data_IF_086018789647
#
_entry.id   IF_086018789647
#
_cell.length_a   1.000
_cell.length_b   1.000
_cell.length_c   1.000
_cell.angle_alpha   90.00
_cell.angle_beta   90.00
_cell.angle_gamma   90.00
#
_symmetry.space_group_name_H-M   'P 1'
#
loop_
_entity.id
_entity.type
_entity.pdbx_description
1 polymer ?
#
# COMPACT_ATOMS: atom_id res chain seq x y z
N UNK A 1 -18.49 23.01 5.55
CA UNK A 1 -19.13 22.01 4.47
C UNK A 1 -18.16 21.65 4.51
N UNK A 2 -18.22 20.42 4.01
CA UNK A 2 -17.32 19.30 3.88
C UNK A 2 -16.08 19.69 2.95
N UNK A 3 -16.62 20.32 1.90
CA UNK A 3 -15.66 20.41 0.96
C UNK A 3 -14.76 21.79 1.34
N UNK A 4 -15.02 22.11 2.19
CA UNK A 4 -14.08 23.65 2.67
C UNK A 4 -13.39 23.04 4.06
N UNK A 5 -13.91 22.07 4.48
CA UNK A 5 -12.78 21.16 5.36
C UNK A 5 -11.77 20.62 4.45
N UNK A 6 -12.03 19.72 3.08
CA UNK A 6 -10.94 19.04 2.57
C UNK A 6 -10.13 19.54 1.82
N UNK A 7 -10.39 21.30 1.77
CA UNK A 7 -9.71 22.03 0.84
C UNK A 7 -8.71 22.72 1.68
N UNK A 8 -8.65 22.49 3.27
CA UNK A 8 -8.37 23.12 4.36
C UNK A 8 -6.59 22.53 3.83
N UNK A 9 -5.82 23.82 4.35
CA UNK A 9 -4.32 23.61 4.26
C UNK A 9 -3.79 23.06 5.39
N UNK A 10 -4.21 22.82 6.47
CA UNK A 10 -4.44 22.22 7.60
C UNK A 10 -4.81 20.94 8.04
N UNK A 11 -5.96 20.35 7.47
CA UNK A 11 -6.75 19.24 7.29
C UNK A 11 -5.88 18.25 6.48
N UNK A 12 -5.40 19.18 5.53
CA UNK A 12 -4.36 18.53 4.28
C UNK A 12 -3.05 17.86 4.76
N UNK A 13 -2.49 19.20 5.72
CA UNK A 13 -1.10 18.60 6.62
C UNK A 13 -1.63 17.77 7.30
N UNK A 14 -2.37 17.31 8.07
CA UNK A 14 -2.57 16.31 9.04
C UNK A 14 -2.69 15.29 8.44
N UNK A 15 -3.40 15.04 7.36
CA UNK A 15 -3.78 13.62 6.45
C UNK A 15 -1.98 13.39 6.01
N UNK A 16 -1.17 14.14 5.47
CA UNK A 16 -0.28 13.86 5.08
C UNK A 16 0.69 13.08 6.23
N UNK A 17 0.88 13.77 7.68
CA UNK A 17 1.43 13.52 8.40
C UNK A 17 1.09 12.36 9.14
N UNK A 18 -0.12 11.81 8.93
CA UNK A 18 -0.67 10.21 9.25
C UNK A 18 -0.39 9.93 8.57
N UNK A 19 -0.92 9.78 7.34
CA UNK A 19 -0.05 9.03 6.03
C UNK A 19 1.09 8.24 6.54
N UNK A 20 2.14 9.85 6.25
CA UNK A 20 3.48 9.11 6.90
C UNK A 20 3.83 8.46 7.93
N UNK A 21 3.02 8.63 9.23
CA UNK A 21 3.41 7.80 10.36
C UNK A 21 3.19 6.13 10.41
N UNK A 22 2.24 6.32 9.25
CA UNK A 22 1.00 5.05 9.57
C UNK A 22 1.88 4.11 8.51
N UNK A 23 2.68 4.70 7.39
CA UNK A 23 3.38 3.99 6.01
C UNK A 23 4.52 3.63 7.16
N UNK A 24 5.18 4.88 7.99
CA UNK A 24 6.33 3.93 8.47
C UNK A 24 6.57 3.00 9.70
N UNK A 25 5.33 2.97 10.17
CA UNK A 25 4.95 1.65 11.03
C UNK A 25 4.88 0.69 10.38
N UNK A 26 3.88 0.21 9.25
CA UNK A 26 3.97 -0.51 8.16
C UNK A 26 5.16 -1.11 7.84
N UNK A 27 6.18 -0.23 7.26
CA UNK A 27 7.52 -0.64 6.43
C UNK A 27 8.34 -1.37 7.80
N UNK A 28 8.43 -0.42 8.75
CA UNK A 28 8.74 -1.74 9.99
C UNK A 28 8.47 -2.36 10.29
N UNK A 29 7.25 -2.78 10.46
CA UNK A 29 6.29 -4.05 10.60
C UNK A 29 6.81 -5.21 9.49
N UNK A 30 6.90 -4.51 8.53
CA UNK A 30 7.15 -5.96 7.10
C UNK A 30 8.71 -5.89 6.81
N UNK A 31 9.51 -4.75 7.21
CA UNK A 31 11.50 -5.31 7.39
C UNK A 31 11.28 -6.14 9.19
N UNK A 32 10.94 -6.02 10.08
CA UNK A 32 10.99 -6.96 11.55
C UNK A 32 10.48 -8.57 11.17
N UNK A 33 9.48 -8.42 10.10
CA UNK A 33 8.92 -9.66 10.45
C UNK A 33 9.39 -10.49 8.58
N UNK A 34 10.25 -9.74 7.90
CA UNK A 34 10.90 -10.35 6.90
C UNK A 34 11.75 -11.24 7.36
N UNK A 35 12.17 -12.23 8.05
CA UNK A 35 13.01 -12.61 8.52
C UNK A 35 12.21 -14.02 9.04
N UNK A 36 10.79 -13.64 9.77
CA UNK A 36 10.58 -14.85 10.35
C UNK A 36 9.50 -15.33 8.88
N UNK A 37 9.14 -14.45 8.07
CA UNK A 37 8.52 -15.34 7.40
C UNK A 37 8.60 -16.75 6.32
N UNK A 38 8.22 -17.68 6.27
CA UNK A 38 8.61 -18.85 5.92
C UNK A 38 7.90 -19.10 4.24
N UNK A 39 7.94 -19.75 3.34
CA UNK A 39 7.55 -20.04 2.14
C UNK A 39 6.50 -22.00 2.64
N UNK A 40 5.46 -21.38 2.62
CA UNK A 40 4.30 -22.89 2.92
C UNK A 40 3.86 -22.77 1.12
N UNK A 41 4.41 -24.17 0.75
CA UNK A 41 3.99 -24.53 -0.59
C UNK A 41 2.79 -25.56 -0.61
N UNK A 42 2.16 -26.01 0.63
CA UNK A 42 1.23 -26.56 1.09
C UNK A 42 0.31 -26.30 2.20
N UNK A 43 -0.32 -24.73 1.72
CA UNK A 43 -1.11 -24.27 2.90
C UNK A 43 -2.56 -24.75 3.55
N UNK A 44 -2.98 -26.08 2.75
CA UNK A 44 -4.31 -26.63 2.82
C UNK A 44 -5.50 -26.00 2.80
N UNK A 45 -5.05 -24.71 1.64
CA UNK A 45 -6.11 -23.85 1.27
C UNK A 45 -5.73 -23.80 -0.33
N UNK A 46 -6.66 -23.06 -1.28
CA UNK A 46 -6.98 -23.22 -2.53
C UNK A 46 -5.91 -21.50 -2.79
N UNK A 47 -5.42 -21.02 -3.74
CA UNK A 47 -5.02 -19.69 -3.92
C UNK A 47 -6.25 -18.64 -4.01
N UNK A 48 -7.57 -18.53 -4.19
CA UNK A 48 -8.47 -17.77 -4.14
C UNK A 48 -8.82 -18.22 -2.74
N UNK A 49 -9.04 -19.07 -2.01
CA UNK A 49 -9.51 -18.53 -0.58
C UNK A 49 -8.18 -18.27 0.27
N UNK A 50 -7.10 -18.12 0.06
CA UNK A 50 -5.68 -17.67 0.80
C UNK A 50 -5.87 -16.07 0.07
N UNK A 51 -6.26 -15.56 -0.78
CA UNK A 51 -6.58 -14.58 -1.35
C UNK A 51 -7.46 -13.65 -0.77
N UNK A 52 -8.75 -14.43 -0.61
CA UNK A 52 -9.85 -13.98 0.34
C UNK A 52 -9.56 -13.51 1.77
N UNK A 53 -8.80 -14.31 2.28
CA UNK A 53 -8.12 -14.39 3.64
C UNK A 53 -7.47 -13.30 3.84
N UNK A 54 -6.44 -13.33 3.04
CA UNK A 54 -5.55 -12.67 3.03
C UNK A 54 -5.82 -10.91 2.84
N UNK A 55 -6.60 -10.41 1.94
CA UNK A 55 -7.73 -9.24 1.58
C UNK A 55 -8.59 -8.94 2.61
N UNK A 56 -9.29 -9.67 3.19
CA UNK A 56 -10.05 -9.44 4.52
C UNK A 56 -9.60 -9.26 5.78
N UNK A 57 -8.46 -10.11 6.06
CA UNK A 57 -7.75 -10.05 7.40
C UNK A 57 -6.45 -9.31 7.58
N UNK A 58 -5.93 -8.73 6.46
CA UNK A 58 -4.95 -7.68 6.49
C UNK A 58 -5.47 -6.49 7.50
N UNK A 59 -4.54 -6.23 8.28
CA UNK A 59 -4.65 -4.61 9.33
C UNK A 59 -4.24 -3.72 8.36
N UNK A 60 -3.34 -3.71 7.24
CA UNK A 60 -3.01 -3.04 6.89
C UNK A 60 -3.56 -2.27 6.00
N UNK A 61 -4.84 -2.97 5.40
CA UNK A 61 -5.38 -2.41 4.27
C UNK A 61 -6.39 -1.24 4.99
N UNK A 62 -6.54 -1.32 5.76
CA UNK A 62 -7.90 -0.23 6.08
C UNK A 62 -7.31 1.03 6.60
N UNK A 63 -6.03 0.65 7.51
CA UNK A 63 -5.01 1.34 8.04
C UNK A 63 -4.48 2.51 6.46
N UNK A 64 -3.96 1.47 5.60
CA UNK A 64 -3.58 2.61 4.51
C UNK A 64 -4.72 3.56 3.91
N UNK A 65 -5.55 2.75 3.85
CA UNK A 65 -6.95 3.45 3.13
C UNK A 65 -7.67 5.00 4.22
N UNK A 66 -7.68 4.56 5.31
CA UNK A 66 -7.42 5.49 6.01
C UNK A 66 -6.50 7.02 6.84
N UNK A 67 -5.43 6.71 5.82
CA UNK A 67 -4.34 7.54 6.23
C UNK A 67 -3.60 7.73 4.46
N UNK A 68 -2.89 7.11 4.12
CA UNK A 68 -1.69 7.06 3.03
C UNK A 68 -2.70 7.66 1.86
N UNK A 69 -3.89 6.39 1.50
CA UNK A 69 -4.58 6.61 0.51
C UNK A 69 -5.84 7.57 0.68
N UNK A 70 -6.46 7.96 2.00
CA UNK A 70 -7.10 9.68 2.27
C UNK A 70 -6.17 10.96 1.85
N UNK A 71 -5.11 10.61 1.89
CA UNK A 71 -3.80 12.16 1.46
C UNK A 71 -4.33 11.95 -0.16
N UNK A 72 -3.93 10.91 -1.03
CA UNK A 72 -4.39 10.98 -2.53
C UNK A 72 -5.51 11.12 -2.86
N UNK A 73 -6.64 10.70 -1.72
CA UNK A 73 -7.92 10.88 -2.33
C UNK A 73 -8.02 13.00 -2.35
N UNK A 74 -7.58 13.07 -1.06
CA UNK A 74 -7.48 14.77 -0.67
C UNK A 74 -6.91 15.29 -2.05
N UNK A 75 -5.81 14.77 -2.51
CA UNK A 75 -4.79 15.61 -3.51
C UNK A 75 -5.44 15.26 -4.91
N UNK A 76 -6.35 14.30 -5.01
CA UNK A 76 -7.31 14.91 -6.48
C UNK A 76 -8.22 15.61 -6.16
N UNK A 77 -9.03 15.47 -5.00
CA UNK A 77 -9.88 15.88 -4.74
C UNK A 77 -10.07 18.16 -4.89
N UNK A 78 -8.12 18.19 -4.46
CA UNK A 78 -7.70 19.31 -4.54
C UNK A 78 -7.97 19.67 -6.13
N UNK A 79 -7.30 18.96 -6.59
CA UNK A 79 -7.09 19.21 -8.46
C UNK A 79 -8.28 19.47 -9.40
N UNK A 80 -9.34 18.32 -8.85
CA UNK A 80 -11.02 18.26 -9.58
C UNK A 80 -11.84 18.39 -8.77
N UNK A 81 -11.36 18.58 -7.58
CA UNK A 81 -12.75 18.17 -6.95
C UNK A 81 -13.25 16.55 -6.47
N UNK A 82 -14.56 16.38 -6.85
CA UNK A 82 -15.72 15.00 -6.32
C UNK A 82 -14.87 13.94 -7.63
N UNK A 83 -14.91 14.84 -8.72
CA UNK A 83 -14.10 14.12 -9.92
C UNK A 83 -12.59 13.59 -9.44
N UNK A 84 -12.36 14.31 -9.12
CA UNK A 84 -10.25 13.95 -9.05
C UNK A 84 -10.41 12.72 -7.91
N UNK A 85 -11.32 12.58 -7.02
CA UNK A 85 -11.55 11.95 -5.71
C UNK A 85 -11.92 10.36 -6.72
N UNK A 86 -12.76 10.98 -7.09
CA UNK A 86 -13.31 9.53 -8.41
C UNK A 86 -12.44 8.88 -9.01
N UNK A 87 -11.76 9.43 -9.73
CA UNK A 87 -10.03 9.40 -10.65
C UNK A 87 -8.99 8.37 -9.77
N UNK A 88 -8.48 9.07 -8.38
CA UNK A 88 -7.38 8.40 -7.81
C UNK A 88 -7.99 7.08 -7.66
N UNK A 89 -9.44 6.94 -6.75
CA UNK A 89 -9.82 5.76 -6.19
C UNK A 89 -9.71 4.57 -7.95
N UNK A 90 -10.57 5.13 -8.51
CA UNK A 90 -10.51 3.94 -9.73
C UNK A 90 -9.13 3.84 -10.54
N UNK A 91 -8.28 5.13 -10.83
CA UNK A 91 -7.07 4.75 -11.27
C UNK A 91 -6.05 3.79 -10.39
N UNK A 92 -6.92 3.94 -8.95
CA UNK A 92 -5.68 2.96 -7.90
C UNK A 92 -6.21 1.42 -8.26
N UNK A 93 -7.39 1.26 -8.79
CA UNK A 93 -8.35 0.14 -8.79
C UNK A 93 -7.51 -0.77 -9.81
N UNK A 94 -7.66 0.21 -10.92
CA UNK A 94 -7.15 -0.21 -11.94
C UNK A 94 -5.51 -0.56 -12.36
N UNK A 95 -4.67 0.31 -11.31
CA UNK A 95 -3.50 0.00 -11.38
C UNK A 95 -3.23 -1.17 -10.40
N UNK A 96 -3.60 -1.42 -9.45
CA UNK A 96 -3.65 -2.60 -8.61
C UNK A 96 -3.89 -3.93 -9.61
N UNK A 97 -5.06 -3.91 -10.31
CA UNK A 97 -5.23 -4.88 -11.49
C UNK A 97 -4.13 -5.48 -12.13
N UNK A 98 -3.58 -4.68 -13.03
CA UNK A 98 -2.51 -4.52 -13.75
C UNK A 98 -1.15 -5.10 -13.12
N UNK A 99 -1.06 -4.84 -11.74
CA UNK A 99 0.16 -4.99 -11.56
C UNK A 99 0.09 -6.49 -10.41
N UNK A 100 -1.06 -6.47 -9.99
CA UNK A 100 -1.36 -8.25 -9.78
C UNK A 100 -1.32 -9.07 -10.84
N UNK A 101 -1.92 -8.76 -12.15
CA UNK A 101 -1.82 -9.62 -13.48
C UNK A 101 -0.34 -10.01 -13.67
N UNK A 102 0.19 -9.23 -13.28
CA UNK A 102 1.67 -9.29 -14.11
C UNK A 102 2.88 -9.71 -13.05
N UNK A 103 2.44 -9.29 -11.49
CA UNK A 103 3.23 -10.62 -10.86
C UNK A 103 2.84 -11.39 -10.75
N UNK A 104 1.16 -11.90 -11.11
CA UNK A 104 0.79 -13.65 -11.21
C UNK A 104 1.05 -14.03 -12.68
N UNK A 105 1.47 -13.52 -13.72
CA UNK A 105 1.75 -13.85 -14.38
C UNK A 105 3.39 -14.30 -14.97
N UNK A 106 3.87 -13.21 -14.07
CA UNK A 106 5.91 -13.29 -13.72
C UNK A 106 5.62 -14.88 -12.66
N UNK A 107 5.09 -15.29 -11.90
CA UNK A 107 4.99 -16.39 -10.91
C UNK A 107 4.43 -17.57 -11.52
N UNK A 108 4.02 -17.30 -12.55
CA UNK A 108 3.09 -18.86 -13.22
C UNK A 108 4.14 -19.08 -14.09
N UNK A 109 4.76 -18.11 -14.70
CA UNK A 109 5.27 -18.96 -16.01
C UNK A 109 7.17 -19.22 -15.82
N UNK A 110 7.43 -18.73 -14.49
CA UNK A 110 8.51 -18.90 -14.21
C UNK A 110 9.08 -19.03 -12.06
N UNK A 111 7.82 -19.09 -11.53
CA UNK A 111 8.05 -18.33 -10.35
C UNK A 111 8.63 -19.53 -9.30
N UNK A 112 8.28 -20.55 -9.22
CA UNK A 112 8.94 -21.28 -8.12
C UNK A 112 10.47 -22.43 -8.58
N UNK A 113 11.04 -21.61 -9.66
CA UNK A 113 13.00 -21.44 -9.47
C UNK A 113 12.94 -20.61 -8.74
N UNK A 114 12.60 -18.86 -8.94
CA UNK A 114 13.22 -17.50 -8.52
C UNK A 114 12.22 -17.45 -7.21
N UNK A 115 11.54 -17.82 -6.68
CA UNK A 115 10.60 -17.58 -5.14
C UNK A 115 11.25 -18.62 -4.09
N UNK A 116 13.07 -17.71 -4.23
CA UNK A 116 13.31 -18.67 -2.36
C UNK A 116 13.17 -18.03 -1.73
N UNK A 117 13.81 -19.13 -0.38
CA UNK A 117 12.98 -18.38 1.12
C UNK A 117 13.64 -16.93 1.22
N UNK A 118 15.12 -16.60 0.50
CA UNK A 118 16.08 -15.90 0.42
C UNK A 118 15.11 -15.03 -0.31
N UNK A 119 15.30 -15.21 -1.45
CA UNK A 119 15.20 -13.76 -2.40
C UNK A 119 13.76 -13.35 -1.51
N UNK A 120 12.58 -13.59 -1.32
CA UNK A 120 11.52 -13.22 -0.79
C UNK A 120 11.66 -12.13 0.57
N UNK A 121 12.68 -12.68 1.31
CA UNK A 121 13.56 -11.95 2.72
C UNK A 121 13.59 -10.80 2.12
N UNK A 122 15.04 -11.26 1.04
CA UNK A 122 15.45 -9.69 0.66
C UNK A 122 14.35 -9.06 0.02
N UNK A 123 13.24 -9.74 -0.95
CA UNK A 123 12.43 -8.62 -1.33
C UNK A 123 11.94 -7.74 -0.47
N UNK A 124 11.23 -8.55 0.72
CA UNK A 124 10.51 -7.54 1.53
C UNK A 124 11.19 -6.84 1.91
N UNK A 125 12.47 -6.68 2.46
CA UNK A 125 13.57 -5.34 3.11
C UNK A 125 13.48 -4.53 1.98
N UNK A 126 13.61 -4.77 1.09
CA UNK A 126 13.97 -3.56 -0.03
C UNK A 126 12.30 -3.02 -0.25
N UNK A 127 11.36 -3.89 -0.21
CA UNK A 127 9.93 -2.94 -0.29
C UNK A 127 9.63 -2.33 0.90
N UNK A 128 10.10 -3.04 2.15
CA UNK A 128 10.66 -1.60 3.41
C UNK A 128 11.14 -0.73 3.77
N UNK A 129 12.48 -0.60 2.74
CA UNK A 129 13.00 0.08 2.21
C UNK A 129 12.04 1.67 1.37
N UNK A 130 11.83 1.18 0.31
CA UNK A 130 10.85 1.86 -0.60
C UNK A 130 9.73 2.38 0.14
N UNK A 131 9.33 1.62 1.44
CA UNK A 131 8.08 2.48 1.92
C UNK A 131 8.26 3.62 2.87
N UNK A 132 9.90 3.75 3.65
CA UNK A 132 10.46 4.27 4.08
C UNK A 132 10.78 5.78 3.41
N UNK A 133 11.00 5.47 2.24
CA UNK A 133 11.16 6.61 1.33
C UNK A 133 10.20 7.42 1.21
N UNK A 134 8.93 6.61 0.50
CA UNK A 134 7.54 6.68 0.42
C UNK A 134 7.01 7.81 1.83
N UNK A 135 7.40 7.45 2.88
CA UNK A 135 6.97 7.71 4.29
C UNK A 135 7.17 9.09 4.52
N UNK A 136 8.67 9.00 4.27
CA UNK A 136 9.82 10.67 4.53
C UNK A 136 9.27 11.54 3.59
N UNK A 137 8.83 11.06 2.01
CA UNK A 137 7.99 12.07 1.20
C UNK A 137 6.79 12.53 1.58
N UNK A 138 5.71 11.99 2.35
CA UNK A 138 4.54 12.42 2.69
C UNK A 138 4.81 13.25 4.14
N UNK A 139 5.36 12.76 5.49
CA UNK A 139 5.98 14.14 5.78
C UNK A 139 6.46 15.56 5.43
N UNK A 140 7.52 15.15 4.22
CA UNK A 140 7.93 16.62 3.81
C UNK A 140 7.12 16.95 2.95
N UNK A 141 6.52 16.53 2.29
CA UNK A 141 5.13 17.01 1.68
C UNK A 141 4.06 17.54 2.44
N UNK A 142 3.91 17.66 3.71
CA UNK A 142 3.22 18.66 4.98
C UNK A 142 3.63 19.39 4.81
N UNK A 143 5.13 20.08 4.90
CA UNK A 143 5.68 21.59 4.90
C UNK A 143 6.07 22.02 3.72
N UNK A 144 5.78 21.76 2.55
CA UNK A 144 5.64 22.34 1.21
C UNK A 144 4.18 22.90 0.71
#
# INVERSE_FOLDING_TARGET
GAQSLMQSMVFIKYASLLGGLAMAYMAWGLYRSAGQMKINNNPGYGAVLGGVVFTALNPSFPLWWATAGLRLVLEGFQVLGGLGAILVVFGHWIADLGWYVFVSATVYEGGRKFLTQEYVVNLRRILATILVMISIYFMYSAFI
#
